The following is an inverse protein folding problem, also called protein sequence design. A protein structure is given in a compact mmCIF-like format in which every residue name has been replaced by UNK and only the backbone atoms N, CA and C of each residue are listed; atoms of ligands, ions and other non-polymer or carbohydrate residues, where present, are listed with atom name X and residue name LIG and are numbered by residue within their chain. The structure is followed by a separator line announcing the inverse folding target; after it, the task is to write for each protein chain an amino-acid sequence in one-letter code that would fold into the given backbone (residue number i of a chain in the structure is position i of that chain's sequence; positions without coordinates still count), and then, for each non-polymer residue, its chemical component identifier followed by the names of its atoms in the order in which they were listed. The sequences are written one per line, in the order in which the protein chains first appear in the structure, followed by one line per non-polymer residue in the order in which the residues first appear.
data_IF_709163838895
#
_entry.id   IF_709163838895
#
_cell.length_a   1.000
_cell.length_b   1.000
_cell.length_c   1.000
_cell.angle_alpha   90.00
_cell.angle_beta   90.00
_cell.angle_gamma   90.00
#
_symmetry.space_group_name_H-M   'P 1'
#
loop_
_entity.id
_entity.type
_entity.pdbx_description
1 polymer ?
#
# COMPACT_ATOMS: atom_id res chain seq x y z
N UNK A 1 -20.16 15.29 5.13
CA UNK A 1 -19.49 14.32 6.28
C UNK A 1 -17.82 14.83 5.90
N UNK A 2 -17.11 14.60 6.96
CA UNK A 2 -15.61 15.28 7.15
C UNK A 2 -14.86 13.92 7.26
N UNK A 3 -13.68 13.66 6.62
CA UNK A 3 -12.73 12.91 6.53
C UNK A 3 -11.86 12.26 7.81
N UNK A 4 -11.73 13.08 8.56
CA UNK A 4 -12.15 12.45 9.85
C UNK A 4 -13.15 11.31 10.32
N UNK A 5 -14.60 11.78 9.73
CA UNK A 5 -15.33 10.75 9.95
C UNK A 5 -15.48 9.59 9.56
N UNK A 6 -15.13 9.83 8.16
CA UNK A 6 -14.29 8.36 7.08
C UNK A 6 -13.62 7.61 7.95
N UNK A 7 -12.61 8.13 8.47
CA UNK A 7 -11.15 7.82 8.92
C UNK A 7 -11.95 7.00 10.15
N UNK A 8 -12.75 7.40 10.77
CA UNK A 8 -13.12 6.64 12.79
C UNK A 8 -13.89 5.35 12.23
N UNK A 9 -14.47 5.59 10.64
CA UNK A 9 -15.71 4.56 10.21
C UNK A 9 -14.76 3.51 10.11
N UNK A 10 -13.61 3.65 9.36
CA UNK A 10 -12.69 2.72 8.58
C UNK A 10 -12.02 2.28 9.77
N UNK A 11 -11.59 2.76 10.36
CA UNK A 11 -10.60 2.36 11.51
C UNK A 11 -11.45 0.91 12.89
N UNK A 12 -12.84 1.47 12.67
CA UNK A 12 -13.80 0.59 13.71
C UNK A 12 -14.04 -0.47 13.05
N UNK A 13 -14.26 -0.36 11.50
CA UNK A 13 -14.76 -1.74 10.37
C UNK A 13 -13.32 -2.28 10.50
N UNK A 14 -12.19 -2.19 10.30
CA UNK A 14 -11.03 -2.83 10.17
C UNK A 14 -10.64 -3.86 11.43
N UNK A 15 -10.97 -3.00 12.64
CA UNK A 15 -10.81 -3.62 13.82
C UNK A 15 -11.72 -4.87 14.09
N UNK A 16 -13.00 -4.51 14.00
CA UNK A 16 -14.09 -5.55 13.22
C UNK A 16 -13.68 -6.67 12.57
N UNK A 17 -13.16 -6.55 11.77
CA UNK A 17 -12.66 -7.32 10.42
C UNK A 17 -11.46 -8.40 11.31
N UNK A 18 -11.06 -8.30 12.69
CA UNK A 18 -9.90 -8.37 13.02
C UNK A 18 -8.62 -8.11 12.88
N UNK A 19 -8.03 -7.22 12.18
CA UNK A 19 -7.37 -6.48 11.97
C UNK A 19 -6.89 -4.98 12.41
N UNK A 20 -6.05 -4.70 12.23
CA UNK A 20 -5.73 -3.31 12.71
C UNK A 20 -5.18 -2.14 11.68
N UNK A 21 -5.54 -0.95 11.58
CA UNK A 21 -5.32 0.34 10.63
C UNK A 21 -4.56 1.33 12.10
N UNK A 22 -3.21 0.80 11.81
CA UNK A 22 -2.80 1.97 12.23
C UNK A 22 -2.20 3.01 11.89
N UNK A 23 -2.29 4.37 12.35
CA UNK A 23 -1.72 5.40 11.65
C UNK A 23 -0.59 5.37 11.77
N UNK A 24 -0.12 6.08 9.88
CA UNK A 24 1.05 5.32 9.32
C UNK A 24 1.81 6.96 9.31
N UNK A 25 3.29 7.43 9.36
CA UNK A 25 3.94 8.69 8.93
C UNK A 25 5.20 7.88 8.94
N UNK A 26 6.36 9.16 7.83
CA UNK A 26 7.57 8.53 7.36
C UNK A 26 8.22 9.61 7.79
N UNK A 27 9.59 9.77 8.19
CA UNK A 27 10.26 10.81 8.61
C UNK A 27 10.90 10.88 7.22
N UNK A 28 10.95 9.97 6.62
CA UNK A 28 12.28 10.36 5.53
C UNK A 28 11.67 10.12 4.23
N UNK A 29 9.97 10.81 4.18
CA UNK A 29 9.02 9.90 3.10
C UNK A 29 7.81 10.89 3.24
N UNK A 30 7.82 11.87 2.29
CA UNK A 30 6.48 12.77 2.60
C UNK A 30 5.18 12.15 1.16
N UNK A 31 4.13 12.29 1.77
CA UNK A 31 2.99 11.98 0.69
C UNK A 31 2.62 10.29 1.02
N UNK A 32 3.36 9.51 1.99
CA UNK A 32 3.02 7.82 2.41
C UNK A 32 1.08 8.37 2.78
N UNK A 33 1.12 7.00 2.52
CA UNK A 33 -0.97 6.93 2.98
C UNK A 33 -0.67 6.88 4.27
N UNK A 34 -2.15 7.46 4.91
CA UNK A 34 -2.53 7.46 6.09
C UNK A 34 -2.43 6.54 6.87
N UNK A 35 -3.30 5.12 6.51
CA UNK A 35 -3.24 4.35 7.36
C UNK A 35 -2.53 2.86 6.35
N UNK A 36 -1.39 2.20 7.70
CA UNK A 36 -1.51 0.77 7.82
C UNK A 36 -2.29 0.00 8.07
N UNK A 37 -2.66 -0.91 6.81
CA UNK A 37 -3.77 -2.02 7.61
C UNK A 37 -3.33 -3.27 7.84
N UNK A 38 -3.21 -3.81 8.54
CA UNK A 38 -2.65 -4.91 9.15
C UNK A 38 -3.73 -6.13 8.94
N UNK A 39 -4.12 -7.20 8.24
CA UNK A 39 -5.27 -8.23 8.55
C UNK A 39 -4.57 -9.46 8.86
N UNK A 40 -5.81 -10.68 9.32
CA UNK A 40 -5.19 -11.99 9.50
C UNK A 40 -4.57 -12.37 7.93
N UNK A 41 -3.68 -13.40 8.77
CA UNK A 41 -3.12 -14.03 6.99
C UNK A 41 -1.83 -13.49 6.97
N UNK A 42 -1.30 -12.36 7.29
CA UNK A 42 0.18 -11.93 7.23
C UNK A 42 -0.52 -10.72 5.85
N UNK A 43 -1.11 -9.79 5.92
CA UNK A 43 -2.19 -9.36 4.93
C UNK A 43 -1.65 -7.98 5.31
N UNK A 44 -0.73 -7.10 4.28
CA UNK A 44 -0.70 -5.96 5.07
C UNK A 44 -1.20 -4.55 3.48
N UNK A 45 -2.09 -3.42 3.81
CA UNK A 45 -2.52 -2.68 2.46
C UNK A 45 -2.18 -1.49 3.37
N UNK A 46 -2.20 -0.55 2.15
CA UNK A 46 -2.16 0.92 2.74
C UNK A 46 -3.69 1.82 2.12
N UNK A 47 -3.58 2.54 3.11
CA UNK A 47 -5.22 3.53 3.02
C UNK A 47 -4.55 4.85 2.92
N UNK A 48 -5.12 5.21 2.12
CA UNK A 48 -5.41 6.92 2.22
C UNK A 48 -7.21 7.43 2.44
N UNK A 49 -7.10 7.96 3.08
CA UNK A 49 -8.81 8.65 3.54
C UNK A 49 -8.33 10.16 3.27
N UNK A 50 -9.86 10.61 2.35
CA UNK A 50 -10.24 11.69 2.09
C UNK A 50 -11.48 12.15 2.31
N UNK A 51 -11.78 13.05 2.29
CA UNK A 51 -13.17 14.06 2.51
C UNK A 51 -13.83 13.38 1.04
N UNK A 52 -14.92 13.15 1.16
CA UNK A 52 -16.24 12.90 0.12
C UNK A 52 -15.60 14.09 -1.19
N UNK A 53 -15.27 13.75 -2.20
CA UNK A 53 -15.14 13.83 -3.51
C UNK A 53 -13.56 14.66 -3.47
N UNK A 54 -12.89 14.35 -2.63
CA UNK A 54 -11.69 14.58 -2.45
C UNK A 54 -10.45 13.85 -3.11
N UNK A 55 -9.56 14.33 -3.54
CA UNK A 55 -8.90 13.21 -4.45
C UNK A 55 -7.51 13.26 -4.12
N UNK A 56 -6.81 12.24 -4.41
CA UNK A 56 -4.80 11.56 -3.84
C UNK A 56 -4.08 13.25 -4.21
N UNK A 57 -3.64 13.53 -4.22
CA UNK A 57 -2.12 14.78 -4.00
C UNK A 57 -1.26 13.64 -5.16
N UNK A 58 -0.76 14.42 -5.95
CA UNK A 58 0.35 14.18 -7.09
C UNK A 58 1.39 13.69 -6.23
N UNK A 59 2.18 13.83 -5.21
CA UNK A 59 2.94 13.22 -4.34
C UNK A 59 2.77 11.85 -3.56
N UNK A 60 1.30 11.92 -3.34
CA UNK A 60 0.38 10.47 -2.70
C UNK A 60 0.23 9.66 -3.94
N UNK A 61 -0.10 10.26 -5.61
CA UNK A 61 -0.53 9.17 -6.08
C UNK A 61 0.86 8.96 -6.48
N UNK A 62 1.93 9.44 -6.26
CA UNK A 62 3.59 8.46 -6.77
C UNK A 62 3.65 7.78 -5.68
N UNK A 63 3.51 7.91 -4.59
CA UNK A 63 4.09 6.94 -3.43
C UNK A 63 3.22 5.51 -3.39
N UNK A 64 1.75 5.82 -3.97
CA UNK A 64 1.08 4.35 -4.37
C UNK A 64 1.61 3.89 -5.13
N UNK A 65 1.86 4.01 -6.66
CA UNK A 65 2.66 3.96 -7.66
C UNK A 65 4.09 2.46 -6.82
N UNK A 66 4.70 3.56 -6.10
CA UNK A 66 5.90 3.11 -5.33
C UNK A 66 5.63 1.50 -4.74
N UNK A 67 4.56 1.68 -3.81
CA UNK A 67 4.06 0.64 -2.92
C UNK A 67 3.10 -0.08 -3.46
N UNK A 68 2.49 -0.04 -4.60
CA UNK A 68 2.10 -1.18 -5.43
C UNK A 68 3.21 -2.04 -6.02
N UNK A 69 4.24 -1.26 -7.00
CA UNK A 69 5.11 -2.09 -7.42
C UNK A 69 6.14 -2.92 -6.79
N UNK A 70 5.85 -2.34 -4.94
CA UNK A 70 6.43 -3.48 -4.07
C UNK A 70 5.54 -4.44 -3.64
N UNK A 71 4.20 -4.58 -4.16
CA UNK A 71 2.91 -5.96 -3.99
C UNK A 71 2.38 -5.62 -2.73
N UNK A 72 2.34 -4.24 -2.59
CA UNK A 72 1.34 -3.95 -1.45
C UNK A 72 0.16 -3.05 -2.35
N UNK A 73 -1.39 -3.37 -1.64
CA UNK A 73 -2.49 -2.36 -1.96
C UNK A 73 -2.66 -0.99 -1.74
N UNK A 74 -3.10 -0.59 -2.16
CA UNK A 74 -2.87 0.62 -2.18
C UNK A 74 -5.00 1.31 -2.28
N UNK A 75 -5.12 1.91 -1.30
CA UNK A 75 -6.74 1.64 -1.51
C UNK A 75 -7.10 3.45 -0.95
N UNK A 76 -7.85 4.25 -1.80
CA UNK A 76 -8.03 6.01 -1.59
C UNK A 76 -9.84 5.77 -1.08
N UNK A 77 -9.96 5.73 0.21
CA UNK A 77 -11.44 5.89 0.16
C UNK A 77 -11.65 7.34 0.96
N UNK A 78 -12.77 7.37 0.47
CA UNK A 78 -13.19 9.42 0.09
C UNK A 78 -14.98 8.84 1.04
N UNK A 79 -15.08 7.65 1.15
CA UNK A 79 -17.16 7.74 0.98
C UNK A 79 -17.10 6.02 2.38
N UNK A 80 -17.81 6.23 3.46
CA UNK A 80 -18.01 5.07 3.99
C UNK A 80 -18.47 3.75 3.33
N UNK A 81 -19.51 3.96 1.83
CA UNK A 81 -19.88 2.73 1.33
C UNK A 81 -18.21 2.12 0.39
N UNK A 82 -17.62 2.45 0.38
CA UNK A 82 -16.11 1.75 0.37
C UNK A 82 -14.97 1.13 1.21
N UNK A 83 -15.71 0.98 2.06
CA UNK A 83 -14.93 0.39 3.16
C UNK A 83 -15.27 -0.69 3.68
N UNK A 84 -16.33 -1.28 3.40
CA UNK A 84 -16.42 -3.08 3.52
C UNK A 84 -16.49 -3.51 2.24
N UNK A 85 -16.22 -3.01 1.02
CA UNK A 85 -15.94 -3.39 -0.16
C UNK A 85 -13.89 -3.52 -0.28
N UNK A 86 -13.59 -2.36 0.08
CA UNK A 86 -11.65 -2.52 0.54
C UNK A 86 -11.49 -3.54 1.04
N UNK A 87 -11.91 -3.34 2.80
CA UNK A 87 -11.79 -4.89 3.45
C UNK A 87 -11.93 -5.92 2.98
N UNK A 88 -13.26 -6.53 2.13
CA UNK A 88 -13.40 -7.47 1.58
C UNK A 88 -12.52 -7.95 1.03
N UNK A 89 -11.96 -6.97 -0.32
CA UNK A 89 -10.78 -7.27 -1.26
C UNK A 89 -9.29 -7.56 -0.52
N UNK A 90 -9.42 -7.01 0.91
CA UNK A 90 -8.08 -7.27 1.59
C UNK A 90 -7.94 -8.69 1.95
N UNK A 91 -9.36 -8.77 2.89
CA UNK A 91 -9.71 -10.77 2.96
C UNK A 91 -9.55 -11.43 2.15
N UNK A 92 -9.98 -11.44 0.67
CA UNK A 92 -10.08 -12.31 -0.30
C UNK A 92 -8.39 -12.25 -0.89
N UNK A 93 -8.01 -11.20 -1.18
CA UNK A 93 -6.12 -11.14 -1.46
C UNK A 93 -5.06 -11.74 -0.48
N UNK A 94 -4.57 -12.55 -1.41
CA UNK A 94 -3.23 -13.54 -0.82
C UNK A 94 -2.03 -12.43 -1.27
N UNK A 95 -0.85 -11.92 -0.12
CA UNK A 95 0.46 -11.62 -0.55
C UNK A 95 1.13 -12.08 -1.89
N UNK A 96 1.29 -11.84 -3.02
CA UNK A 96 1.95 -12.34 -3.89
C UNK A 96 1.21 -12.19 -5.20
N UNK A 97 -0.21 -12.41 -5.12
CA UNK A 97 -1.29 -11.84 -6.05
C UNK A 97 -1.57 -10.97 -6.75
N UNK A 98 -1.96 -10.66 -8.27
CA UNK A 98 -2.25 -9.13 -8.21
C UNK A 98 -3.29 -8.40 -7.51
N UNK A 99 -2.72 -7.13 -7.29
CA UNK A 99 -3.22 -6.11 -6.56
C UNK A 99 -4.53 -5.74 -6.54
N UNK A 100 -5.53 -6.08 -5.66
CA UNK A 100 -7.12 -5.80 -5.74
C UNK A 100 -7.16 -4.30 -6.31
N UNK A 101 -7.83 -4.15 -7.43
CA UNK A 101 -7.97 -2.50 -8.00
C UNK A 101 -9.32 -1.95 -8.30
N UNK A 102 -9.80 -0.46 -8.12
CA UNK A 102 -11.00 -0.39 -8.71
C UNK A 102 -11.86 -0.01 -7.08
N UNK A 103 -10.87 -0.10 -6.30
CA UNK A 103 -11.99 0.34 -4.89
C UNK A 103 -11.34 1.71 -4.24
N UNK A 104 -11.92 2.47 -3.95
CA UNK A 104 -11.85 3.82 -3.92
C UNK A 104 -11.73 5.29 -5.30
N UNK A 105 -11.79 6.33 -4.82
CA UNK A 105 -11.70 7.25 -5.86
C UNK A 105 -10.88 6.80 -7.28
N UNK A 106 -11.67 6.98 -8.35
CA UNK A 106 -11.22 7.02 -9.52
C UNK A 106 -9.53 8.08 -9.75
N UNK A 107 -8.61 7.14 -9.92
CA UNK A 107 -7.54 7.65 -10.48
C UNK A 107 -7.75 8.26 -11.44
N UNK A 108 -7.43 9.34 -12.00
CA UNK A 108 -7.31 10.00 -13.72
C UNK A 108 -6.57 9.11 -13.98
N UNK A 109 -6.56 8.57 -15.02
CA UNK A 109 -5.19 7.87 -16.15
C UNK A 109 -3.94 8.63 -16.34
N UNK A 110 -2.91 8.37 -15.01
CA UNK A 110 -1.94 8.57 -15.51
C UNK A 110 -1.17 8.18 -16.73
N UNK A 111 -0.43 8.99 -17.15
CA UNK A 111 0.32 8.77 -18.36
C UNK A 111 1.56 7.59 -18.20
N UNK A 112 1.18 6.32 -18.65
CA UNK A 112 2.73 5.58 -18.36
C UNK A 112 3.53 5.54 -18.22
N UNK A 113 3.52 5.67 -16.55
CA UNK A 113 5.20 5.91 -16.21
C UNK A 113 5.73 4.71 -16.51
N UNK A 114 6.78 5.08 -17.82
CA UNK A 114 7.65 3.48 -17.90
C UNK A 114 8.46 2.93 -16.27
N UNK A 115 8.26 2.04 -15.31
CA UNK A 115 9.04 1.91 -14.40
C UNK A 115 10.38 2.00 -15.32
N UNK A 116 11.89 2.39 -14.80
CA UNK A 116 13.10 1.97 -14.83
C UNK A 116 12.90 0.48 -15.00
N UNK A 117 13.38 -0.23 -16.17
CA UNK A 117 13.60 -1.39 -16.50
C UNK A 117 14.92 -1.49 -16.13
N UNK A 118 15.47 -1.55 -14.92
CA UNK A 118 16.79 -1.96 -14.20
C UNK A 118 16.80 -2.78 -13.03
N UNK A 119 17.18 -4.04 -13.61
CA UNK A 119 17.92 -5.24 -12.26
C UNK A 119 19.13 -4.97 -12.13
N UNK A 120 19.77 -4.07 -12.45
CA UNK A 120 21.13 -3.71 -12.19
C UNK A 120 21.46 -3.66 -10.79
N UNK A 121 19.96 -3.52 -10.23
CA UNK A 121 20.11 -3.44 -8.73
C UNK A 121 20.37 -4.70 -8.41
N UNK A 122 19.40 -5.69 -8.90
CA UNK A 122 18.97 -6.83 -8.41
C UNK A 122 20.27 -8.10 -8.43
N UNK A 123 20.65 -7.88 -9.79
CA UNK A 123 22.37 -8.60 -10.28
C UNK A 123 23.30 -8.07 -9.29
N UNK A 124 23.49 -6.81 -9.06
CA UNK A 124 24.60 -6.50 -8.25
C UNK A 124 24.47 -6.99 -6.63
N UNK A 125 23.30 -6.99 -6.11
CA UNK A 125 22.45 -7.68 -5.02
C UNK A 125 22.78 -9.21 -4.71
N UNK A 126 22.50 -9.80 -5.57
CA UNK A 126 22.73 -11.29 -6.07
C UNK A 126 24.33 -11.56 -5.99
N UNK A 127 24.60 -10.51 -6.82
CA UNK A 127 26.69 -11.44 -6.81
C UNK A 127 27.15 -11.07 -5.60
N UNK A 128 26.73 -9.89 -4.86
CA UNK A 128 27.25 -9.37 -3.49
C UNK A 128 27.04 -10.12 -2.73
N UNK A 129 25.93 -11.15 -2.52
CA UNK A 129 25.57 -12.47 -2.01
C UNK A 129 26.06 -13.64 -1.67
N UNK A 130 26.43 -13.99 -3.36
CA UNK A 130 27.27 -15.00 -3.70
C UNK A 130 28.76 -15.15 -3.43
N UNK A 131 29.39 -13.81 -3.39
CA UNK A 131 30.81 -13.29 -2.91
C UNK A 131 31.04 -13.41 -1.41
N UNK A 132 29.99 -13.28 -0.96
CA UNK A 132 29.57 -12.99 0.81
C UNK A 132 29.50 -14.54 1.36
N UNK A 133 29.21 -15.23 0.22
CA UNK A 133 28.78 -16.58 0.82
C UNK A 133 29.80 -17.41 0.40
N UNK A 134 31.35 -17.15 -0.49
CA UNK A 134 32.81 -17.47 -0.64
C UNK A 134 33.27 -17.77 0.35
N UNK A 135 33.08 -16.38 1.15
CA UNK A 135 34.17 -15.83 2.59
C UNK A 135 34.17 -16.41 3.69
N UNK A 136 33.29 -17.38 3.83
CA UNK A 136 32.33 -17.60 5.11
C UNK A 136 32.72 -19.14 5.58
N UNK A 137 33.52 -19.46 5.00
CA UNK A 137 34.19 -20.55 5.62
C UNK A 137 35.72 -20.81 6.19
N UNK A 138 36.08 -20.48 7.25
CA UNK A 138 37.70 -20.56 7.61
C UNK A 138 37.67 -21.81 8.41
N UNK A 139 37.82 -22.83 8.00
CA UNK A 139 38.35 -23.81 8.59
C UNK A 139 38.66 -23.40 10.72
#
# INVERSE_FOLDING_TARGET
MRENEVEKQFVEAVRAAGGQALKFTSQSMNGVPDRLVLLLGGKCAFVELKAPGKQMRILQRKRRLQLEALGFPVFCVDRPEQIQPAIHALICWKPGEPIPQGIGAKIPEMPEVKLPQGNTQSEELETRAQDAGEEVMPK
#
